data_IF_550779645223
#
_entry.id   IF_550779645223
#
_cell.length_a   1.000
_cell.length_b   1.000
_cell.length_c   1.000
_cell.angle_alpha   90.00
_cell.angle_beta   90.00
_cell.angle_gamma   90.00
#
_symmetry.space_group_name_H-M   'P 1'
#
loop_
_entity.id
_entity.type
_entity.pdbx_description
1 polymer ?
#
# COMPACT_ATOMS: atom_id res chain seq x y z
N UNK A 1 -5.46 6.57 -3.59
CA UNK A 1 -5.22 5.73 -4.99
C UNK A 1 -4.41 3.92 -4.16
N UNK A 2 -3.22 4.49 -3.63
CA UNK A 2 -2.19 3.29 -2.98
C UNK A 2 -3.22 2.13 -2.59
N UNK A 3 -4.15 2.29 -1.57
CA UNK A 3 -5.14 1.24 -1.06
C UNK A 3 -6.34 0.90 -2.18
N UNK A 4 -6.95 1.35 -2.98
CA UNK A 4 -7.74 1.53 -3.94
C UNK A 4 -6.89 0.24 -5.42
N UNK A 5 -5.53 0.40 -5.20
CA UNK A 5 -4.64 -0.38 -6.42
C UNK A 5 -4.36 -1.23 -5.52
N UNK A 6 -4.20 -1.82 -4.19
CA UNK A 6 -4.16 -2.39 -3.66
C UNK A 6 -5.25 -3.78 -3.75
N UNK A 7 -6.54 -3.03 -3.64
CA UNK A 7 -8.06 -4.17 -3.32
C UNK A 7 -7.84 -4.67 -5.09
N UNK A 8 -7.99 -3.68 -5.87
CA UNK A 8 -8.17 -4.26 -7.35
C UNK A 8 -7.17 -5.26 -7.89
N UNK A 9 -6.09 -5.52 -6.87
CA UNK A 9 -5.05 -6.74 -7.29
C UNK A 9 -5.55 -7.62 -6.57
N UNK A 10 -5.77 -7.49 -4.93
CA UNK A 10 -6.14 -8.69 -3.96
C UNK A 10 -7.24 -8.02 -2.99
N UNK A 11 -8.34 -8.53 -3.39
CA UNK A 11 -9.80 -8.30 -2.55
C UNK A 11 -9.79 -8.50 -1.45
N UNK A 12 -8.78 -9.40 -0.93
CA UNK A 12 -8.48 -9.40 0.51
C UNK A 12 -7.04 -9.85 1.41
N UNK A 13 -6.77 -8.08 1.46
CA UNK A 13 -5.00 -8.02 1.71
C UNK A 13 -4.60 -8.33 2.86
N UNK A 14 -3.12 -8.88 3.41
CA UNK A 14 -2.38 -8.81 4.15
C UNK A 14 -2.82 -7.87 5.04
N UNK A 15 -2.53 -7.15 6.18
CA UNK A 15 -2.31 -5.94 7.02
C UNK A 15 -0.83 -5.60 6.36
N UNK A 16 0.39 -6.64 5.97
CA UNK A 16 1.19 -6.50 5.68
C UNK A 16 1.84 -6.08 3.92
N UNK A 17 0.80 -6.19 3.09
CA UNK A 17 0.85 -5.75 1.98
C UNK A 17 -0.04 -4.08 1.79
N UNK A 18 -0.85 -4.04 2.96
CA UNK A 18 -1.39 -2.89 3.31
C UNK A 18 -0.76 -1.72 3.63
N UNK A 19 0.78 -1.76 4.62
CA UNK A 19 1.96 -1.36 4.95
C UNK A 19 2.60 -1.24 3.56
N UNK A 20 3.20 -2.20 3.12
CA UNK A 20 4.01 -2.34 1.90
C UNK A 20 3.51 -1.14 0.61
N UNK A 21 2.24 -1.01 0.80
CA UNK A 21 1.65 -0.12 -0.32
C UNK A 21 1.87 1.25 0.44
N UNK A 22 1.61 1.32 1.44
CA UNK A 22 2.04 2.72 1.79
C UNK A 22 3.41 3.08 2.06
N UNK A 23 4.49 2.46 1.89
CA UNK A 23 6.00 3.29 1.92
C UNK A 23 6.35 4.35 1.07
N UNK A 24 5.47 4.41 0.09
CA UNK A 24 5.74 5.36 -0.96
C UNK A 24 4.89 6.31 -0.53
N UNK A 25 3.92 6.71 0.29
CA UNK A 25 2.89 7.92 0.45
C UNK A 25 3.50 8.55 1.91
N UNK A 26 3.52 9.80 1.53
CA UNK A 26 3.99 10.76 2.71
C UNK A 26 2.99 11.47 3.13
N UNK A 27 2.75 11.58 4.68
CA UNK A 27 1.52 11.84 5.19
C UNK A 27 2.22 13.02 6.91
N UNK A 28 1.86 13.93 6.36
CA UNK A 28 2.48 15.01 7.40
C UNK A 28 1.75 15.25 9.05
N UNK A 29 0.52 15.20 8.65
CA UNK A 29 -0.12 15.51 9.64
C UNK A 29 -0.96 14.26 10.74
N UNK A 30 -1.15 13.56 9.75
CA UNK A 30 -2.08 11.81 10.50
C UNK A 30 -1.24 11.34 11.50
N UNK A 31 0.14 10.97 11.46
CA UNK A 31 1.15 10.13 11.87
C UNK A 31 0.52 8.84 11.47
N UNK A 32 -0.13 8.32 10.61
CA UNK A 32 -0.51 7.28 9.95
C UNK A 32 -1.08 6.49 10.26
N UNK A 33 -1.38 6.24 11.72
CA UNK A 33 -2.30 5.22 12.88
C UNK A 33 -3.62 5.23 12.39
N UNK A 34 -4.15 6.74 12.07
CA UNK A 34 -5.55 6.49 11.75
C UNK A 34 -6.08 5.70 10.38
N UNK A 35 -4.72 6.12 9.32
CA UNK A 35 -5.19 6.09 8.04
C UNK A 35 -4.93 4.43 8.06
N UNK A 36 -3.69 3.33 8.70
CA UNK A 36 -3.47 2.43 9.00
C UNK A 36 -4.94 1.80 9.54
N UNK A 37 -5.51 2.09 11.10
CA UNK A 37 -6.58 1.48 11.18
C UNK A 37 -8.10 1.24 10.53
N UNK A 38 -8.14 2.58 9.65
CA UNK A 38 -9.29 2.41 9.17
C UNK A 38 -8.86 1.46 8.21
N UNK A 39 -7.60 1.44 7.41
CA UNK A 39 -7.77 -0.25 6.91
C UNK A 39 -7.41 -1.00 7.37
N UNK A 40 -7.58 -1.77 8.21
CA UNK A 40 -7.34 -3.05 9.17
C UNK A 40 -8.65 -3.66 8.47
N UNK A 41 -9.99 -2.83 8.72
CA UNK A 41 -11.38 -3.87 8.34
C UNK A 41 -11.17 -4.32 7.32
N UNK A 42 -10.16 -3.76 6.35
CA UNK A 42 -10.39 -4.61 4.58
C UNK A 42 -9.61 -5.85 5.11
N UNK A 43 -8.62 -5.78 5.74
CA UNK A 43 -7.65 -7.09 5.75
C UNK A 43 -8.37 -8.30 6.07
N UNK A 44 -7.45 -9.46 5.52
CA UNK A 44 -7.43 -10.73 6.03
C UNK A 44 -7.94 -10.66 7.54
N UNK A 45 -6.97 -10.36 8.02
CA UNK A 45 -7.23 -10.30 9.69
C UNK A 45 -8.14 -10.04 10.12
N UNK A 46 -9.10 -8.80 9.60
CA UNK A 46 -9.94 -8.45 10.32
C UNK A 46 -11.21 -9.51 10.21
N UNK A 47 -10.85 -10.03 9.22
CA UNK A 47 -12.13 -11.34 8.60
C UNK A 47 -12.07 -13.03 9.66
N UNK A 48 -10.80 -12.88 9.52
CA UNK A 48 -10.48 -14.11 10.71
C UNK A 48 -10.30 -13.88 12.19
N UNK A 49 -10.37 -12.98 12.48
CA UNK A 49 -10.66 -12.29 13.94
C UNK A 49 -12.15 -12.63 14.42
N UNK A 50 -11.97 -13.70 15.03
CA UNK A 50 -13.24 -13.69 16.39
C UNK A 50 -13.04 -13.27 17.27
N UNK A 51 -12.28 -12.11 17.46
CA UNK A 51 -11.13 -11.30 18.52
C UNK A 51 -10.93 -10.34 17.97
N UNK A 52 -12.25 -9.31 18.52
CA UNK A 52 -12.20 -7.93 19.33
C UNK A 52 -12.15 -7.27 18.19
N UNK A 53 -12.59 -6.51 17.23
CA UNK A 53 -12.02 -5.23 16.58
C UNK A 53 -12.16 -3.97 17.45
N UNK A 54 -11.68 -4.35 18.52
CA UNK A 54 -11.73 -2.65 19.48
C UNK A 54 -9.95 -2.71 19.27
N UNK A 55 -9.97 -1.40 19.71
CA UNK A 55 -8.17 -0.88 19.79
C UNK A 55 -7.49 -1.65 20.73
N UNK A 56 -8.47 -2.42 21.63
CA UNK A 56 -7.99 -2.64 22.85
C UNK A 56 -7.83 -4.40 23.35
N UNK A 57 -7.59 -5.14 21.90
CA UNK A 57 -7.37 -6.45 21.71
C UNK A 57 -5.96 -6.30 21.79
N UNK A 58 -4.76 -5.35 22.12
CA UNK A 58 -3.01 -5.31 22.45
C UNK A 58 -3.10 -4.44 23.97
N UNK A 59 -3.70 -4.07 24.75
CA UNK A 59 -3.92 -3.88 25.80
C UNK A 59 -3.20 -5.15 26.70
N UNK A 60 -2.47 -5.29 26.67
CA UNK A 60 -1.30 -6.19 27.78
C UNK A 60 -2.15 -6.48 29.07
N UNK A 61 -3.30 -7.30 29.15
CA UNK A 61 -3.90 -8.44 30.11
C UNK A 61 -4.25 -10.00 29.50
N UNK A 62 -3.02 -10.35 29.91
CA UNK A 62 -3.20 -11.87 29.64
C UNK A 62 -3.18 -13.04 30.56
N UNK A 63 -4.06 -13.70 30.98
CA UNK A 63 -3.58 -14.23 32.31
C UNK A 63 -3.08 -15.40 32.47
N UNK A 64 -2.29 -15.47 32.39
CA UNK A 64 -1.06 -17.04 32.80
C UNK A 64 -1.97 -17.80 34.43
N UNK A 65 -2.24 -18.97 34.20
CA UNK A 65 -2.23 -19.47 35.47
C UNK A 65 -1.26 -20.09 36.00
N UNK A 66 -1.25 -19.98 37.47
CA UNK A 66 -0.23 -20.66 38.38
C UNK A 66 -0.59 -21.82 38.61
N UNK A 67 0.16 -22.85 38.17
CA UNK A 67 0.83 -23.93 39.32
C UNK A 67 2.30 -24.33 38.90
N UNK A 68 2.72 -24.87 39.81
CA UNK A 68 4.37 -24.88 40.11
C UNK A 68 4.57 -26.34 39.17
N UNK A 69 5.92 -25.94 38.69
CA UNK A 69 6.62 -27.05 37.47
C UNK A 69 7.65 -26.52 36.61
N UNK A 70 9.06 -26.59 37.35
CA UNK A 70 10.06 -26.39 36.10
C UNK A 70 10.68 -27.57 35.28
N UNK A 71 10.35 -27.11 33.95
CA UNK A 71 11.66 -26.58 32.79
C UNK A 71 11.59 -26.77 31.59
N UNK A 72 12.28 -25.56 31.32
CA UNK A 72 12.68 -25.73 29.85
C UNK A 72 11.72 -25.45 28.71
N UNK A 73 12.16 -23.96 27.82
CA UNK A 73 12.24 -23.97 26.49
C UNK A 73 11.46 -24.10 25.45
N UNK A 74 11.68 -22.41 25.16
CA UNK A 74 10.61 -22.51 23.83
C UNK A 74 9.49 -22.28 23.27
N UNK A 75 8.99 -20.75 22.59
CA UNK A 75 8.18 -20.51 22.11
C UNK A 75 6.49 -19.69 22.51
N UNK A 76 6.17 -18.71 22.41
CA UNK A 76 4.65 -18.39 22.20
C UNK A 76 4.02 -18.19 23.53
N UNK A 77 3.38 -16.63 23.15
CA UNK A 77 2.65 -15.76 24.12
C UNK A 77 2.66 -15.38 25.27
N UNK A 78 3.53 -14.49 25.42
CA UNK A 78 2.93 -13.53 26.69
C UNK A 78 2.04 -13.48 27.16
N UNK A 79 1.27 -14.31 27.96
CA UNK A 79 0.27 -13.87 29.16
C UNK A 79 0.63 -13.28 30.61
N UNK A 80 0.22 -12.23 30.55
CA UNK A 80 -0.84 -11.44 31.66
C UNK A 80 -1.38 -11.01 32.60
N UNK A 81 -0.80 -11.94 33.66
CA UNK A 81 -2.17 -11.80 34.52
C UNK A 81 -2.34 -10.87 35.74
N UNK A 82 -3.50 -10.39 35.45
CA UNK A 82 -3.52 -9.45 37.08
C UNK A 82 -3.48 -9.96 38.38
N UNK A 83 -2.74 -8.99 39.16
CA UNK A 83 -2.68 -8.94 40.59
C UNK A 83 -3.70 -8.08 41.06
N UNK A 84 -4.30 -7.89 41.80
CA UNK A 84 -5.18 -7.29 42.53
C UNK A 84 -4.62 -6.75 43.77
N UNK A 85 -4.52 -5.77 43.79
CA UNK A 85 -4.97 -4.69 45.18
C UNK A 85 -3.60 -3.46 45.59
N UNK A 86 -3.93 -2.65 44.75
CA UNK A 86 -3.97 -1.17 45.50
C UNK A 86 -5.14 -0.29 46.02
N UNK A 87 -5.93 -0.42 46.68
CA UNK A 87 -6.52 0.05 47.75
C UNK A 87 -6.21 2.09 47.88
N UNK A 88 -5.89 2.51 47.21
CA UNK A 88 -5.60 3.63 47.59
C UNK A 88 -5.26 5.37 46.40
N UNK A 89 -6.36 5.35 45.53
CA UNK A 89 -6.29 6.47 44.60
C UNK A 89 -7.67 6.73 43.86
N UNK A 90 -8.34 7.81 44.70
CA UNK A 90 -9.72 8.27 44.41
C UNK A 90 -9.86 7.90 42.62
N UNK A 91 -11.44 7.16 42.69
CA UNK A 91 -11.82 7.07 41.16
C UNK A 91 -12.49 8.57 41.05
N UNK A 92 -12.14 9.19 40.31
CA UNK A 92 -12.88 10.10 39.24
C UNK A 92 -13.70 9.15 38.18
N UNK A 93 -14.91 8.21 38.82
CA UNK A 93 -15.90 8.14 37.81
C UNK A 93 -16.00 8.86 36.53
N UNK A 94 -15.03 9.24 35.55
CA UNK A 94 -15.91 10.23 34.80
C UNK A 94 -15.98 9.15 33.64
N UNK A 95 -17.58 8.55 33.77
CA UNK A 95 -18.53 7.70 33.21
C UNK A 95 -18.60 8.16 31.68
N UNK A 96 -17.46 9.07 30.71
CA UNK A 96 -18.37 9.97 29.74
C UNK A 96 -17.48 9.93 28.49
N UNK A 97 -15.98 9.37 29.24
CA UNK A 97 -14.90 9.47 27.72
C UNK A 97 -15.02 7.70 27.19
N UNK A 98 -15.62 8.37 25.81
CA UNK A 98 -15.98 7.51 24.34
C UNK A 98 -14.33 7.24 24.04
N UNK A 99 -13.80 5.91 24.59
CA UNK A 99 -12.88 5.45 23.77
C UNK A 99 -12.87 4.46 22.58
N UNK A 100 -14.02 5.27 21.98
CA UNK A 100 -14.19 4.63 20.25
C UNK A 100 -14.64 6.05 19.80
N UNK A 101 -13.14 6.22 18.24
CA UNK A 101 -13.22 6.98 17.49
C UNK A 101 -14.38 6.92 16.21
N UNK A 102 -14.57 5.83 15.67
CA UNK A 102 -15.45 5.27 14.60
C UNK A 102 -15.96 3.98 15.39
N UNK A 103 -17.55 3.60 14.34
CA UNK A 103 -17.98 2.74 14.53
C UNK A 103 -17.77 2.08 13.17
N UNK A 104 -17.16 0.60 12.94
CA UNK A 104 -16.79 0.08 11.92
C UNK A 104 -18.09 -0.97 11.22
N UNK A 105 -19.15 -0.73 11.84
CA UNK A 105 -20.51 -1.36 11.35
C UNK A 105 -21.25 -0.62 11.19
N UNK A 106 -21.20 0.87 11.03
CA UNK A 106 -21.58 1.71 9.78
C UNK A 106 -21.05 1.44 8.68
N UNK A 107 -19.69 0.80 8.10
CA UNK A 107 -19.05 0.90 6.82
C UNK A 107 -19.69 0.06 5.96
N UNK A 108 -19.71 0.47 4.63
CA UNK A 108 -20.17 -0.50 3.29
C UNK A 108 -19.24 -1.66 3.49
N UNK A 109 -19.82 -2.67 3.12
CA UNK A 109 -18.88 -3.69 2.86
C UNK A 109 -18.38 -3.85 0.96
N UNK A 110 -17.00 -4.04 0.94
CA UNK A 110 -16.34 -3.57 -0.46
C UNK A 110 -16.94 -4.72 -1.11
N UNK A 111 -17.55 -4.16 -2.57
CA UNK A 111 -18.21 -5.28 -3.56
C UNK A 111 -17.00 -4.97 -4.91
N UNK A 112 -15.79 -5.78 -4.90
CA UNK A 112 -15.13 -5.88 -6.22
C UNK A 112 -15.94 -5.60 -7.10
N UNK A 113 -17.30 -6.08 -7.62
CA UNK A 113 -18.28 -6.17 -8.87
C UNK A 113 -18.54 -4.95 -8.99
N UNK A 114 -18.69 -4.33 -8.25
CA UNK A 114 -18.87 -2.55 -8.59
C UNK A 114 -17.87 -1.75 -8.77
N UNK A 115 -16.95 -2.48 -9.16
CA UNK A 115 -15.62 -1.41 -9.56
C UNK A 115 -15.36 -1.21 -11.35
N UNK A 116 -14.84 -0.30 -11.55
CA UNK A 116 -14.76 0.55 -12.85
C UNK A 116 -14.32 -0.46 -13.70
N UNK A 117 -15.00 -0.96 -14.83
CA UNK A 117 -14.69 -1.67 -16.24
C UNK A 117 -13.26 -1.06 -16.69
N UNK A 118 -12.50 -2.33 -17.40
CA UNK A 118 -11.41 -1.46 -18.36
C UNK A 118 -12.58 -1.29 -19.44
N UNK A 119 -11.72 0.15 -20.20
CA UNK A 119 -12.18 1.05 -21.32
C UNK A 119 -12.14 -0.14 -22.45
N UNK A 120 -13.36 -0.78 -22.77
CA UNK A 120 -13.48 -1.46 -23.95
C UNK A 120 -13.09 -1.12 -25.75
N UNK A 121 -12.86 0.00 -25.89
CA UNK A 121 -11.83 0.37 -26.74
C UNK A 121 -10.65 -0.16 -26.81
N UNK A 122 -9.90 0.15 -25.31
CA UNK A 122 -8.50 -0.51 -25.66
C UNK A 122 -8.18 -2.03 -25.76
N UNK A 123 -9.21 -2.78 -25.16
CA UNK A 123 -9.50 -4.19 -25.19
C UNK A 123 -9.70 -4.55 -26.22
N UNK A 124 -10.34 -4.08 -27.52
CA UNK A 124 -10.67 -4.56 -29.04
C UNK A 124 -9.55 -3.68 -29.57
N UNK A 125 -8.75 -2.73 -29.63
CA UNK A 125 -7.96 -2.54 -30.50
C UNK A 125 -6.49 -2.57 -30.49
N UNK A 126 -5.89 -3.59 -30.81
CA UNK A 126 -4.32 -4.08 -30.16
C UNK A 126 -3.17 -3.43 -31.37
N UNK A 127 -3.64 -2.73 -32.18
CA UNK A 127 -2.65 -2.16 -32.94
C UNK A 127 -1.86 -1.12 -32.10
N UNK A 128 -2.50 -0.38 -31.22
CA UNK A 128 -2.03 0.45 -30.51
C UNK A 128 -0.21 -0.25 -29.82
N UNK A 129 -0.47 -1.48 -29.77
CA UNK A 129 0.44 -2.49 -28.86
C UNK A 129 1.80 -2.77 -30.26
N UNK A 130 0.99 -2.97 -31.61
CA UNK A 130 2.43 -3.46 -32.45
C UNK A 130 2.52 -2.05 -33.20
N UNK A 131 2.39 -1.28 -33.36
CA UNK A 131 2.36 -0.35 -34.27
C UNK A 131 4.16 0.36 -33.39
N UNK A 132 4.88 0.90 -34.63
CA UNK A 132 5.93 1.92 -33.87
C UNK A 132 5.26 3.08 -34.34
N UNK A 133 5.66 4.16 -32.87
CA UNK A 133 5.26 5.40 -33.46
C UNK A 133 6.37 6.23 -33.08
N UNK A 134 6.23 7.71 -33.50
CA UNK A 134 7.49 8.56 -33.13
C UNK A 134 6.40 10.33 -33.03
N UNK A 135 7.04 10.59 -31.92
CA UNK A 135 5.79 11.72 -31.16
C UNK A 135 7.46 12.98 -31.94
N UNK A 136 7.23 13.74 -32.24
CA UNK A 136 8.56 15.08 -32.99
C UNK A 136 7.77 16.65 -31.92
N UNK A 137 8.12 16.94 -30.75
CA UNK A 137 7.87 18.15 -30.31
C UNK A 137 8.92 19.00 -30.87
N UNK A 138 8.87 20.10 -30.06
CA UNK A 138 9.97 21.61 -30.46
C UNK A 138 11.14 20.91 -29.79
N UNK A 139 11.54 20.25 -29.15
CA UNK A 139 12.98 19.96 -28.56
C UNK A 139 13.24 18.72 -27.93
N UNK A 140 12.46 17.29 -28.33
CA UNK A 140 12.54 16.43 -28.34
C UNK A 140 11.39 15.70 -29.10
N UNK A 141 12.15 14.18 -30.12
CA UNK A 141 11.49 13.81 -30.69
C UNK A 141 11.72 12.70 -29.67
N UNK A 142 10.39 11.85 -29.57
CA UNK A 142 10.16 10.28 -28.66
C UNK A 142 9.98 9.48 -29.73
N UNK A 143 10.65 8.15 -29.67
CA UNK A 143 10.12 7.32 -30.21
C UNK A 143 9.52 5.77 -29.60
N UNK A 144 8.63 4.57 -30.17
CA UNK A 144 8.51 4.08 -29.64
C UNK A 144 8.51 3.00 -30.76
N UNK A 145 9.75 2.07 -30.57
CA UNK A 145 9.50 1.18 -32.05
C UNK A 145 8.60 -0.44 -30.90
N UNK A 146 8.30 -0.89 -31.64
CA UNK A 146 7.72 -2.17 -31.47
C UNK A 146 8.14 -3.36 -31.77
N UNK A 147 9.54 -3.43 -32.30
CA UNK A 147 10.30 -4.35 -32.18
C UNK A 147 11.86 -4.24 -32.03
N UNK A 148 12.59 -5.14 -32.00
CA UNK A 148 14.08 -5.11 -31.05
C UNK A 148 14.56 -4.37 -32.84
N UNK A 149 14.76 -4.81 -34.16
CA UNK A 149 15.26 -4.18 -35.16
C UNK A 149 15.13 -2.91 -35.57
N UNK A 150 14.08 -2.57 -35.31
CA UNK A 150 13.66 -1.12 -35.64
C UNK A 150 14.37 -0.22 -33.99
N UNK A 151 14.06 -0.83 -32.47
CA UNK A 151 14.82 0.04 -31.63
C UNK A 151 16.59 -0.40 -31.86
N UNK A 152 17.39 -1.17 -32.32
CA UNK A 152 18.75 -1.01 -32.58
C UNK A 152 19.20 -0.43 -33.89
N UNK A 153 18.30 -0.27 -34.74
CA UNK A 153 18.54 0.83 -35.85
C UNK A 153 17.93 2.36 -35.35
N UNK A 154 17.52 2.52 -34.97
CA UNK A 154 17.25 4.20 -33.89
C UNK A 154 18.74 4.02 -33.29
N UNK A 155 18.99 3.37 -32.36
CA UNK A 155 20.23 3.62 -31.33
C UNK A 155 21.48 3.34 -32.01
N UNK A 156 21.35 2.93 -33.39
CA UNK A 156 22.38 3.07 -34.77
C UNK A 156 22.35 4.73 -34.95
N UNK A 157 21.49 5.23 -35.56
CA UNK A 157 21.24 6.79 -35.99
C UNK A 157 21.09 7.06 -35.07
N UNK A 158 20.90 7.50 -33.80
CA UNK A 158 21.34 8.55 -32.76
C UNK A 158 21.50 7.47 -31.73
N UNK A 159 23.12 7.27 -31.31
CA UNK A 159 23.81 7.07 -30.52
C UNK A 159 24.01 7.51 -29.12
N UNK A 160 23.18 9.02 -28.86
CA UNK A 160 23.05 9.87 -27.93
C UNK A 160 21.81 9.33 -27.29
N UNK A 161 20.59 8.94 -27.97
CA UNK A 161 19.26 8.56 -27.83
C UNK A 161 19.14 7.78 -26.46
N UNK A 162 18.59 8.41 -25.52
CA UNK A 162 18.59 7.19 -23.90
C UNK A 162 17.13 6.82 -23.92
N UNK A 163 17.45 5.67 -23.80
CA UNK A 163 16.42 4.28 -23.81
C UNK A 163 16.02 4.61 -22.22
N UNK A 164 14.44 4.54 -22.45
CA UNK A 164 13.38 4.80 -21.37
C UNK A 164 12.30 3.94 -21.20
N UNK A 165 12.34 3.51 -19.96
CA UNK A 165 11.21 2.40 -19.67
C UNK A 165 10.45 3.24 -18.55
N UNK A 166 10.83 3.10 -17.04
CA UNK A 166 10.10 4.08 -16.13
C UNK A 166 10.22 5.03 -15.93
N UNK A 167 11.21 5.60 -16.86
CA UNK A 167 11.21 7.10 -16.21
C UNK A 167 11.73 7.28 -14.98
N UNK A 168 11.75 7.00 -13.78
CA UNK A 168 12.34 7.29 -12.99
C UNK A 168 13.77 7.92 -12.21
N UNK A 169 14.92 7.70 -13.43
CA UNK A 169 15.82 8.18 -13.90
C UNK A 169 16.20 9.34 -14.57
N UNK A 170 15.66 8.89 -15.54
CA UNK A 170 15.51 10.22 -17.04
C UNK A 170 15.24 11.72 -16.54
N UNK A 171 13.78 11.41 -15.85
CA UNK A 171 12.59 12.44 -15.40
C UNK A 171 13.04 13.26 -14.36
N UNK A 172 13.96 12.31 -13.28
CA UNK A 172 14.76 13.27 -12.07
C UNK A 172 15.81 13.88 -12.50
N UNK A 173 16.52 13.83 -13.41
CA UNK A 173 17.54 14.15 -13.67
C UNK A 173 17.47 15.19 -15.01
N UNK A 174 16.17 15.48 -15.67
CA UNK A 174 15.75 16.90 -15.90
C UNK A 174 14.84 17.79 -15.29
N UNK A 175 14.38 17.34 -14.46
CA UNK A 175 13.78 17.84 -13.47
C UNK A 175 14.88 18.57 -11.94
N UNK A 176 15.76 17.83 -11.38
CA UNK A 176 16.16 18.50 -10.48
C UNK A 176 18.34 19.21 -11.16
N UNK A 177 18.24 18.32 -11.96
CA UNK A 177 19.48 18.80 -12.63
C UNK A 177 20.05 18.96 -13.96
N UNK A 178 19.08 19.72 -14.64
CA UNK A 178 18.48 20.70 -16.04
C UNK A 178 19.49 19.81 -16.72
N UNK A 179 19.05 18.21 -16.96
CA UNK A 179 19.97 17.70 -18.17
C UNK A 179 18.96 17.37 -19.35
N UNK A 180 19.18 17.92 -20.86
CA UNK A 180 18.39 18.06 -21.97
C UNK A 180 18.64 16.74 -23.03
N UNK A 181 17.70 15.96 -23.71
CA UNK A 181 17.46 14.58 -24.67
C UNK A 181 17.14 15.69 -25.75
N UNK A 182 18.03 15.23 -26.92
CA UNK A 182 16.87 15.66 -28.12
C UNK A 182 16.37 14.39 -28.38
N UNK A 183 16.57 13.35 -28.43
CA UNK A 183 15.59 11.68 -29.26
C UNK A 183 15.69 10.94 -27.31
N UNK A 184 14.91 10.25 -27.65
CA UNK A 184 14.57 9.48 -26.10
C UNK A 184 13.72 8.26 -27.11
N UNK A 185 14.02 7.02 -26.82
CA UNK A 185 13.43 5.77 -27.33
C UNK A 185 12.81 4.66 -26.37
N UNK A 186 11.89 3.93 -26.28
CA UNK A 186 11.28 2.82 -25.27
C UNK A 186 10.91 2.21 -26.26
#
# INVERSE_FOLDING_TARGET
>A
MSMYTLLRNDPLPSLAQINEYFVGNLCRCTGYRPILDGFRGLSAEAKTAKGCGKRDCCQLKCSVPETNGTLNGTSNGSDCKNDTANKDSTVYEDSNISEILFDEDEFKTYDPSQEVIFPPELKVNTNWLTESLEFRGPRLTYYRPSSLSHLMRLKALYPSAKLIVGNTEVGCGKNRSYIWYDELAK
#
